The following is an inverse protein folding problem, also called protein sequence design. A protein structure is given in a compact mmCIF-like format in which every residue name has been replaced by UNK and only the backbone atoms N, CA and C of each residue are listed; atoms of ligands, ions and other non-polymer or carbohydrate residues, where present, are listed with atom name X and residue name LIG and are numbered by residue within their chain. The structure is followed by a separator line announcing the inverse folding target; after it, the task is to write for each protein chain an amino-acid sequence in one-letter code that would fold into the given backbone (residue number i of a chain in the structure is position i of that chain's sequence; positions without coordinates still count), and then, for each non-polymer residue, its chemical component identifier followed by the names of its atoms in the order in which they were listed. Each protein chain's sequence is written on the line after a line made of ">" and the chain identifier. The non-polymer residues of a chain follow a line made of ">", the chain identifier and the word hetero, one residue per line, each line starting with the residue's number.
data_IF_369203075261
#
_entry.id   IF_369203075261
#
_cell.length_a   1.000
_cell.length_b   1.000
_cell.length_c   1.000
_cell.angle_alpha   90.00
_cell.angle_beta   90.00
_cell.angle_gamma   90.00
#
_symmetry.space_group_name_H-M   'P 1'
#
loop_
_entity.id
_entity.type
_entity.pdbx_description
1 polymer ?
#
# COMPACT_ATOMS: atom_id res chain seq x y z
N UNK A 1 -26.87 32.40 -29.31
CA UNK A 1 -25.17 31.96 -28.77
C UNK A 1 -23.61 32.62 -28.21
N UNK A 2 -24.06 33.77 -29.08
CA UNK A 2 -22.99 34.81 -28.77
C UNK A 2 -22.82 35.00 -27.33
N UNK A 3 -24.36 35.69 -26.43
CA UNK A 3 -24.26 36.17 -25.40
C UNK A 3 -23.96 34.98 -24.28
N UNK A 4 -24.22 33.67 -24.76
CA UNK A 4 -23.88 32.64 -23.58
C UNK A 4 -22.65 32.35 -23.75
N UNK A 5 -21.82 32.74 -24.67
CA UNK A 5 -20.47 32.43 -24.83
C UNK A 5 -19.38 33.64 -24.00
N UNK A 6 -20.15 34.42 -24.20
CA UNK A 6 -19.36 36.10 -23.40
C UNK A 6 -19.78 36.34 -22.45
N UNK A 7 -20.70 35.61 -21.48
CA UNK A 7 -21.09 35.43 -19.84
C UNK A 7 -20.57 34.18 -19.61
N UNK A 8 -19.81 33.07 -20.51
CA UNK A 8 -18.46 32.21 -19.77
C UNK A 8 -17.16 33.25 -19.87
N UNK A 9 -17.06 34.37 -20.37
CA UNK A 9 -15.57 34.76 -20.38
C UNK A 9 -15.09 34.85 -21.90
N UNK A 10 -15.83 34.10 -22.74
CA UNK A 10 -14.87 34.06 -24.36
C UNK A 10 -14.99 35.74 -24.62
N UNK A 11 -13.89 36.45 -25.08
CA UNK A 11 -13.93 37.10 -25.97
C UNK A 11 -14.15 37.66 -27.52
N UNK A 12 -15.49 37.23 -27.79
CA UNK A 12 -16.18 37.03 -29.05
C UNK A 12 -15.67 37.90 -30.04
N UNK A 13 -15.96 39.48 -29.76
CA UNK A 13 -15.59 40.68 -30.71
C UNK A 13 -14.18 40.55 -30.92
N UNK A 14 -12.66 40.19 -29.89
CA UNK A 14 -11.80 39.85 -30.45
C UNK A 14 -11.46 38.90 -31.53
N UNK A 15 -11.82 37.80 -30.83
CA UNK A 15 -11.98 36.48 -31.69
C UNK A 15 -12.37 36.66 -33.20
N UNK A 16 -13.79 36.92 -33.52
CA UNK A 16 -14.16 37.47 -34.45
C UNK A 16 -13.42 38.58 -35.60
N UNK A 17 -12.86 39.50 -34.82
CA UNK A 17 -11.99 40.37 -35.89
C UNK A 17 -10.86 39.90 -35.99
N UNK A 18 -10.30 38.86 -35.18
CA UNK A 18 -9.15 38.27 -35.76
C UNK A 18 -9.24 37.00 -37.27
N UNK A 19 -10.75 36.88 -37.23
CA UNK A 19 -11.26 35.92 -38.19
C UNK A 19 -10.78 36.69 -40.16
N UNK A 20 -10.31 35.84 -41.04
CA UNK A 20 -9.87 36.31 -42.38
C UNK A 20 -11.28 37.06 -43.00
N UNK A 21 -11.12 38.08 -43.23
CA UNK A 21 -12.75 38.80 -44.34
C UNK A 21 -12.11 37.92 -45.65
N UNK A 22 -13.63 37.54 -46.06
CA UNK A 22 -14.22 37.24 -47.43
C UNK A 22 -14.99 38.24 -48.47
N UNK A 23 -13.71 38.26 -49.29
CA UNK A 23 -14.55 38.95 -50.31
C UNK A 23 -16.12 38.29 -51.40
N UNK A 24 -16.99 38.82 -50.55
CA UNK A 24 -18.36 37.92 -51.42
C UNK A 24 -19.62 38.95 -50.61
N UNK A 25 -20.42 38.83 -51.86
CA UNK A 25 -21.93 39.56 -51.76
C UNK A 25 -22.62 39.15 -50.25
N UNK A 26 -21.93 37.97 -49.61
CA UNK A 26 -22.51 37.69 -48.41
C UNK A 26 -20.90 37.03 -47.43
N UNK A 27 -20.11 37.78 -47.59
CA UNK A 27 -18.62 37.90 -46.95
C UNK A 27 -18.76 37.68 -45.87
N UNK A 28 -19.60 38.18 -44.92
CA UNK A 28 -19.67 38.44 -43.01
C UNK A 28 -20.57 37.20 -42.61
N UNK A 29 -21.45 36.46 -43.51
CA UNK A 29 -22.20 35.16 -43.16
C UNK A 29 -21.12 33.98 -43.63
N UNK A 30 -20.69 34.46 -44.46
CA UNK A 30 -19.70 33.02 -44.74
C UNK A 30 -18.34 33.12 -43.92
N UNK A 31 -18.20 34.47 -43.49
CA UNK A 31 -16.94 34.92 -42.31
C UNK A 31 -17.12 33.85 -41.12
N UNK A 32 -18.70 34.55 -40.42
CA UNK A 32 -19.45 34.16 -39.68
C UNK A 32 -19.32 32.16 -39.88
N UNK A 33 -19.88 31.47 -40.69
CA UNK A 33 -20.08 30.62 -40.54
C UNK A 33 -18.98 29.68 -40.59
N UNK A 34 -17.90 30.08 -41.23
CA UNK A 34 -16.88 29.22 -41.30
C UNK A 34 -15.92 29.78 -39.38
N UNK A 35 -15.68 30.70 -39.11
CA UNK A 35 -15.72 30.60 -37.94
C UNK A 35 -16.04 29.88 -36.51
N UNK A 36 -17.52 29.69 -36.95
CA UNK A 36 -18.71 29.21 -36.28
C UNK A 36 -18.16 27.75 -36.52
N UNK A 37 -18.19 27.23 -37.62
CA UNK A 37 -18.07 26.14 -38.07
C UNK A 37 -16.53 24.57 -37.86
N UNK A 38 -15.38 25.85 -38.05
CA UNK A 38 -14.31 25.06 -38.46
C UNK A 38 -13.15 25.74 -37.31
N UNK A 39 -13.24 27.12 -36.89
CA UNK A 39 -12.44 27.55 -36.13
C UNK A 39 -12.60 27.52 -34.27
N UNK A 40 -13.70 27.78 -34.12
CA UNK A 40 -14.02 28.04 -32.95
C UNK A 40 -15.10 26.56 -32.26
N UNK A 41 -14.98 25.31 -32.26
CA UNK A 41 -15.07 24.00 -32.04
C UNK A 41 -13.16 23.91 -31.72
N UNK A 42 -12.45 24.16 -32.33
CA UNK A 42 -10.85 23.46 -32.38
C UNK A 42 -10.61 24.47 -30.63
N UNK A 43 -10.51 25.51 -30.51
CA UNK A 43 -10.43 26.65 -29.71
C UNK A 43 -11.25 25.93 -28.38
N UNK A 44 -12.87 25.68 -28.55
CA UNK A 44 -13.79 25.10 -27.77
C UNK A 44 -12.76 24.00 -26.95
N UNK A 45 -12.22 22.66 -28.05
CA UNK A 45 -11.59 21.66 -28.07
C UNK A 45 -10.07 21.84 -26.58
N UNK A 46 -9.74 22.70 -27.02
CA UNK A 46 -8.29 23.03 -26.58
C UNK A 46 -8.27 23.48 -25.32
N UNK A 47 -9.57 24.15 -25.26
CA UNK A 47 -9.90 24.82 -24.22
C UNK A 47 -10.18 23.83 -22.88
N UNK A 48 -11.28 22.77 -23.14
CA UNK A 48 -11.54 21.67 -22.97
C UNK A 48 -10.07 20.32 -22.34
N UNK A 49 -9.45 20.39 -23.10
CA UNK A 49 -7.78 19.97 -23.06
C UNK A 49 -7.24 20.28 -21.64
N UNK A 50 -7.22 21.74 -21.69
CA UNK A 50 -6.45 22.43 -20.71
C UNK A 50 -7.18 22.25 -19.58
N UNK A 51 -8.58 22.32 -19.12
CA UNK A 51 -9.18 22.34 -17.90
C UNK A 51 -9.71 20.89 -17.18
N UNK A 52 -9.03 19.73 -18.62
CA UNK A 52 -8.79 18.59 -17.91
C UNK A 52 -7.59 18.09 -17.34
N UNK A 53 -6.76 18.89 -18.55
CA UNK A 53 -5.19 18.50 -17.94
C UNK A 53 -5.07 19.79 -16.16
N UNK A 54 -5.80 20.83 -15.97
CA UNK A 54 -5.49 21.55 -14.73
C UNK A 54 -5.79 20.60 -13.81
N UNK A 55 -7.07 19.68 -13.98
CA UNK A 55 -8.02 18.79 -13.11
C UNK A 55 -7.01 17.52 -12.84
N UNK A 56 -6.74 16.98 -13.72
CA UNK A 56 -5.46 15.89 -13.51
C UNK A 56 -3.89 16.51 -12.65
N UNK A 57 -3.72 17.55 -13.20
CA UNK A 57 -2.98 18.12 -12.15
C UNK A 57 -2.99 18.44 -10.71
N UNK A 58 -4.18 18.83 -10.78
CA UNK A 58 -4.89 18.93 -8.87
C UNK A 58 -4.69 18.05 -8.18
N UNK A 59 -5.56 17.19 -8.87
CA UNK A 59 -5.60 15.27 -8.61
C UNK A 59 -4.31 15.19 -8.03
N UNK A 60 -3.41 14.65 -8.72
CA UNK A 60 -2.25 14.40 -8.77
C UNK A 60 -1.43 14.97 -7.61
N UNK A 61 -1.56 16.48 -7.32
CA UNK A 61 -0.89 16.97 -6.10
C UNK A 61 -1.55 16.93 -5.02
N UNK A 62 -2.61 16.61 -4.65
CA UNK A 62 -3.41 16.48 -3.83
C UNK A 62 -3.16 14.79 -3.30
N UNK A 63 -2.98 13.74 -4.01
CA UNK A 63 -2.45 12.52 -3.84
C UNK A 63 -0.92 12.64 -3.46
N UNK A 64 -0.41 13.27 -3.55
CA UNK A 64 0.99 13.63 -3.87
C UNK A 64 1.40 13.92 -1.97
N UNK A 65 0.06 15.55 -2.18
CA UNK A 65 0.46 15.78 -0.43
C UNK A 65 -0.25 14.43 1.12
N UNK A 66 -1.24 13.86 0.41
CA UNK A 66 -1.69 12.40 1.41
C UNK A 66 -0.78 11.70 1.38
N UNK A 67 -0.07 11.45 0.52
CA UNK A 67 1.65 10.30 0.95
C UNK A 67 2.46 10.97 1.93
N UNK A 68 2.72 12.41 1.51
CA UNK A 68 3.86 13.06 1.94
C UNK A 68 3.22 13.26 3.81
N UNK A 69 1.81 13.63 3.63
CA UNK A 69 1.85 13.38 5.42
C UNK A 69 2.04 12.42 6.26
N UNK A 70 1.85 11.04 5.45
CA UNK A 70 1.93 9.79 6.25
C UNK A 70 3.42 9.86 6.32
N UNK A 71 4.42 10.49 5.39
CA UNK A 71 6.05 10.01 6.03
C UNK A 71 6.28 11.37 7.07
N UNK A 72 5.67 12.00 7.33
CA UNK A 72 5.76 12.79 8.60
C UNK A 72 5.81 11.95 10.19
N UNK A 73 5.60 10.54 10.18
CA UNK A 73 5.35 9.38 11.44
C UNK A 73 6.79 8.88 11.64
N UNK A 74 7.16 8.94 12.68
CA UNK A 74 8.41 8.70 12.98
C UNK A 74 8.76 6.95 12.68
N UNK A 75 9.41 7.06 12.05
CA UNK A 75 10.20 6.28 10.86
C UNK A 75 9.40 5.56 9.56
N UNK A 76 9.28 6.14 8.61
CA UNK A 76 8.55 5.73 7.52
C UNK A 76 8.97 4.32 6.58
N UNK A 77 8.21 3.31 6.38
CA UNK A 77 8.56 2.26 5.48
C UNK A 77 9.42 2.73 4.40
N UNK A 78 10.11 1.84 3.72
CA UNK A 78 11.16 1.93 2.89
C UNK A 78 10.11 1.31 1.39
N UNK A 79 9.07 1.00 1.70
CA UNK A 79 8.48 0.64 0.38
C UNK A 79 6.99 2.24 0.01
N UNK A 80 7.08 2.47 1.30
CA UNK A 80 6.28 4.05 1.28
C UNK A 80 7.38 5.30 0.07
N UNK A 81 8.63 5.25 0.86
CA UNK A 81 9.80 6.37 0.51
C UNK A 81 9.66 5.60 -1.10
N UNK A 82 9.83 4.22 -1.50
CA UNK A 82 9.79 3.70 -3.20
C UNK A 82 8.59 4.49 -3.84
N UNK A 83 7.70 4.17 -2.84
CA UNK A 83 6.30 4.72 -3.91
C UNK A 83 6.33 6.05 -4.32
N UNK A 84 6.46 6.90 -3.33
CA UNK A 84 6.48 8.37 -3.22
C UNK A 84 7.97 8.54 -4.17
N UNK A 85 8.56 7.78 -4.47
CA UNK A 85 9.54 8.42 -5.31
C UNK A 85 9.05 8.01 -6.75
N UNK A 86 8.94 6.95 -7.04
CA UNK A 86 8.34 6.45 -8.16
C UNK A 86 7.15 7.50 -9.03
N UNK A 87 6.52 7.82 -7.96
CA UNK A 87 5.42 8.45 -8.15
C UNK A 87 5.79 10.31 -8.82
N UNK A 88 6.34 10.76 -8.15
CA UNK A 88 7.60 11.79 -8.03
C UNK A 88 7.39 11.68 -9.63
N UNK A 89 8.77 11.11 -9.63
CA UNK A 89 9.38 10.47 -10.87
C UNK A 89 9.05 10.39 -12.12
N UNK A 90 7.51 10.01 -11.98
CA UNK A 90 6.29 9.09 -12.92
C UNK A 90 7.02 8.27 -13.73
N UNK A 91 7.93 7.40 -13.26
CA UNK A 91 8.44 6.36 -13.52
C UNK A 91 7.19 4.69 -13.42
N UNK A 92 6.67 4.73 -14.53
CA UNK A 92 5.67 3.70 -14.89
C UNK A 92 6.48 1.90 -14.44
N UNK A 93 7.58 1.59 -14.68
CA UNK A 93 7.59 0.45 -14.03
C UNK A 93 8.44 0.63 -13.07
N UNK A 94 9.04 1.28 -12.34
CA UNK A 94 9.44 1.78 -10.69
C UNK A 94 8.03 1.35 -9.82
N UNK A 95 6.93 2.19 -10.56
CA UNK A 95 6.02 2.00 -9.62
C UNK A 95 5.31 0.95 -9.76
N UNK A 96 5.11 0.18 -10.52
CA UNK A 96 4.72 -1.19 -10.78
C UNK A 96 5.48 -1.90 -9.83
N UNK A 97 6.76 -2.05 -9.73
CA UNK A 97 7.35 -3.07 -8.94
C UNK A 97 6.61 -2.99 -7.74
N UNK A 98 7.15 -1.57 -7.63
CA UNK A 98 6.80 -0.87 -6.12
C UNK A 98 5.75 -1.70 -5.41
N UNK A 99 4.23 -1.17 -6.04
CA UNK A 99 3.11 -1.54 -6.02
C UNK A 99 2.74 -2.92 -6.28
N UNK A 100 3.03 -3.92 -7.10
CA UNK A 100 3.30 -5.20 -6.79
C UNK A 100 3.55 -6.00 -5.62
N UNK A 101 4.90 -5.42 -4.56
CA UNK A 101 5.36 -5.77 -3.66
C UNK A 101 4.44 -4.97 -2.48
N UNK A 102 3.72 -4.46 -2.77
CA UNK A 102 3.12 -4.07 -1.45
C UNK A 102 1.69 -4.71 -1.48
N UNK A 103 1.07 -4.92 -2.62
CA UNK A 103 0.25 -6.38 -3.20
C UNK A 103 0.26 -7.91 -1.78
N UNK A 104 1.86 -8.05 -2.92
CA UNK A 104 2.20 -9.14 -1.95
C UNK A 104 2.45 -9.11 -0.25
N UNK A 105 2.71 -8.11 0.17
CA UNK A 105 2.93 -8.07 1.86
C UNK A 105 1.40 -7.97 2.05
N UNK A 106 0.27 -7.18 1.41
CA UNK A 106 -0.88 -7.20 2.36
C UNK A 106 -1.76 -8.44 2.04
N UNK A 107 -1.06 -9.29 1.23
CA UNK A 107 -1.43 -10.81 1.33
C UNK A 107 -0.96 -11.93 1.92
N UNK A 108 0.29 -11.63 2.79
CA UNK A 108 1.06 -11.90 3.65
C UNK A 108 0.46 -11.64 4.80
N UNK A 109 -0.41 -10.33 5.12
CA UNK A 109 -0.27 -9.84 6.19
C UNK A 109 -1.31 -10.38 6.79
N UNK A 110 -1.74 -11.23 6.67
CA UNK A 110 -2.74 -12.38 7.36
C UNK A 110 -2.50 -13.70 8.06
N UNK A 111 -1.58 -14.25 7.28
CA UNK A 111 -0.83 -15.15 7.84
C UNK A 111 0.34 -14.69 8.40
N UNK A 112 0.70 -13.35 8.65
CA UNK A 112 1.73 -12.86 9.42
C UNK A 112 0.86 -12.81 10.35
N UNK A 113 -0.04 -12.43 10.82
CA UNK A 113 -1.04 -11.95 12.37
C UNK A 113 -1.29 -13.14 12.97
N UNK A 114 -1.71 -14.24 12.05
CA UNK A 114 -1.89 -15.91 12.38
C UNK A 114 -1.08 -16.49 12.85
N UNK A 115 -0.01 -15.85 12.48
CA UNK A 115 1.66 -16.68 13.10
C UNK A 115 2.26 -15.78 14.62
N UNK A 116 1.94 -14.61 14.33
CA UNK A 116 2.24 -13.91 15.52
C UNK A 116 1.18 -14.26 16.71
N UNK A 117 0.14 -14.59 16.21
CA UNK A 117 -1.08 -15.24 16.84
C UNK A 117 -0.78 -16.42 18.13
N UNK A 118 -0.50 -17.39 17.24
CA UNK A 118 -0.09 -18.64 17.20
C UNK A 118 1.68 -18.65 17.60
N UNK A 119 2.38 -18.21 18.27
CA UNK A 119 3.24 -18.04 18.58
C UNK A 119 3.18 -17.31 19.60
N UNK A 120 2.97 -16.58 20.17
CA UNK A 120 1.95 -15.79 21.36
C UNK A 120 1.47 -17.05 22.82
N UNK A 121 0.96 -17.84 21.71
CA UNK A 121 0.09 -19.21 22.27
C UNK A 121 1.22 -20.04 22.91
N UNK A 122 2.25 -20.15 22.55
CA UNK A 122 2.95 -21.29 22.46
C UNK A 122 4.35 -20.97 23.27
N UNK A 123 3.99 -19.35 23.67
CA UNK A 123 5.43 -19.12 24.43
C UNK A 123 5.03 -18.60 25.63
N UNK A 124 3.58 -19.00 25.89
CA UNK A 124 2.93 -19.26 27.37
C UNK A 124 3.27 -20.63 28.09
N UNK A 125 3.23 -21.74 27.21
CA UNK A 125 3.77 -22.86 27.51
C UNK A 125 5.13 -23.42 27.18
N UNK A 126 5.73 -23.00 25.94
CA UNK A 126 7.15 -23.24 25.83
C UNK A 126 7.86 -22.68 25.27
N UNK A 127 8.25 -21.57 25.88
CA UNK A 127 9.02 -19.30 25.23
C UNK A 127 9.94 -20.17 24.49
N UNK A 128 10.99 -21.25 24.83
CA UNK A 128 12.28 -21.77 24.02
C UNK A 128 11.44 -22.03 22.41
N UNK A 129 11.12 -22.90 22.57
CA UNK A 129 10.22 -23.54 21.16
C UNK A 129 9.44 -22.43 20.43
N UNK A 130 8.78 -21.17 21.12
CA UNK A 130 8.60 -20.24 20.50
C UNK A 130 9.67 -19.38 19.44
N UNK A 131 10.97 -19.25 20.45
CA UNK A 131 11.60 -17.92 19.89
C UNK A 131 12.49 -18.80 18.67
N UNK A 132 12.90 -19.93 18.96
CA UNK A 132 13.41 -21.15 17.75
C UNK A 132 12.44 -20.64 16.78
N UNK A 133 11.07 -21.00 16.55
CA UNK A 133 10.45 -21.07 15.77
C UNK A 133 10.10 -19.33 15.15
N UNK A 134 10.13 -18.17 15.70
CA UNK A 134 10.28 -17.07 15.76
C UNK A 134 11.57 -16.78 14.63
N UNK A 135 12.55 -16.95 14.83
CA UNK A 135 13.77 -16.86 14.60
C UNK A 135 13.75 -17.73 13.56
N UNK A 136 13.30 -18.84 13.27
CA UNK A 136 13.64 -20.19 12.10
C UNK A 136 15.11 -20.66 12.32
N UNK A 137 15.50 -21.10 13.68
CA UNK A 137 16.82 -21.22 14.05
C UNK A 137 16.58 -22.88 14.38
N UNK A 138 17.89 -23.85 14.21
CA UNK A 138 17.70 -25.03 14.92
C UNK A 138 16.94 -25.94 14.53
N UNK A 139 16.40 -26.87 14.95
CA UNK A 139 15.60 -28.12 14.69
C UNK A 139 14.37 -27.78 14.35
N UNK A 140 13.36 -26.99 15.64
CA UNK A 140 12.55 -26.21 15.85
C UNK A 140 11.92 -25.49 14.71
N UNK A 141 13.23 -24.32 14.30
CA UNK A 141 12.69 -23.21 13.41
C UNK A 141 12.36 -23.57 11.84
N UNK A 142 12.44 -25.26 11.68
CA UNK A 142 11.97 -24.95 10.00
C UNK A 142 10.95 -25.24 9.75
N UNK A 143 10.36 -25.25 8.72
CA UNK A 143 8.76 -25.62 8.10
C UNK A 143 8.70 -27.29 8.66
N UNK A 144 9.06 -28.08 8.59
CA UNK A 144 8.80 -29.21 9.26
C UNK A 144 8.97 -29.95 10.54
N UNK A 145 8.35 -30.17 10.88
CA UNK A 145 7.90 -30.23 12.49
C UNK A 145 9.14 -31.84 13.21
N UNK A 146 9.54 -31.50 13.68
CA UNK A 146 10.76 -32.23 14.19
C UNK A 146 9.94 -33.33 15.13
N UNK A 147 9.48 -34.74 14.56
CA UNK A 147 9.19 -35.93 14.76
C UNK A 147 7.87 -35.73 14.89
N UNK A 148 7.31 -36.43 16.00
CA UNK A 148 5.78 -36.64 16.44
C UNK A 148 5.87 -35.46 18.22
N UNK A 149 4.60 -34.59 18.33
CA UNK A 149 4.80 -33.81 19.22
C UNK A 149 3.93 -34.61 20.23
N UNK A 150 3.17 -35.72 20.03
CA UNK A 150 1.88 -36.16 21.02
C UNK A 150 3.32 -37.00 21.99
N UNK A 151 4.25 -37.94 20.89
CA UNK A 151 5.48 -38.82 21.76
C UNK A 151 6.15 -37.59 22.26
N UNK A 152 6.51 -36.70 22.35
CA UNK A 152 7.58 -35.64 22.87
C UNK A 152 7.05 -35.29 24.24
N UNK A 153 5.78 -34.99 23.90
CA UNK A 153 4.70 -34.58 25.08
C UNK A 153 4.64 -35.56 26.21
N UNK A 154 4.36 -37.24 25.77
CA UNK A 154 4.37 -38.13 26.79
C UNK A 154 5.75 -38.32 27.52
N UNK A 155 6.56 -38.07 26.76
CA UNK A 155 8.48 -38.38 27.04
C UNK A 155 8.61 -37.14 27.91
N UNK A 156 8.30 -36.08 28.13
CA UNK A 156 8.07 -35.04 28.68
C UNK A 156 7.72 -35.31 29.86
N UNK A 157 6.21 -36.00 29.80
CA UNK A 157 6.07 -36.26 31.34
C UNK A 157 6.18 -36.95 31.99
N UNK A 158 6.23 -38.12 31.00
CA UNK A 158 7.45 -39.21 32.17
C UNK A 158 8.78 -38.63 32.99
N UNK A 159 9.60 -37.71 32.19
CA UNK A 159 10.86 -36.92 32.99
C UNK A 159 10.10 -36.33 33.95
N UNK A 160 9.36 -35.51 33.50
CA UNK A 160 9.10 -34.72 34.90
C UNK A 160 8.05 -35.74 36.22
N UNK A 161 7.75 -36.70 35.90
CA UNK A 161 6.86 -37.89 36.45
C UNK A 161 8.55 -38.74 37.66
N UNK A 162 9.40 -39.20 37.09
CA UNK A 162 10.57 -39.56 37.34
C UNK A 162 11.14 -38.75 38.25
N UNK A 163 11.24 -37.30 37.87
CA UNK A 163 12.55 -36.31 38.52
C UNK A 163 11.21 -35.77 40.03
N UNK A 164 10.04 -36.23 39.74
CA UNK A 164 8.99 -35.75 41.36
C UNK A 164 9.25 -37.00 42.00
N UNK A 165 9.16 -37.98 41.52
CA UNK A 165 9.84 -39.87 42.46
C UNK A 165 10.85 -39.43 42.74
N UNK A 166 11.81 -39.13 42.31
CA UNK A 166 13.45 -39.28 42.85
C UNK A 166 13.36 -37.95 43.81
N UNK A 167 12.72 -37.19 43.67
CA UNK A 167 12.87 -35.89 44.59
C UNK A 167 12.17 -36.36 46.12
N UNK A 168 11.00 -37.17 45.75
CA UNK A 168 10.59 -37.75 47.32
C UNK A 168 10.94 -38.83 47.51
N UNK A 169 11.89 -39.39 47.18
CA UNK A 169 13.02 -40.71 47.71
C UNK A 169 13.83 -40.32 48.69
N UNK A 170 14.85 -38.80 48.16
CA UNK A 170 15.50 -38.15 48.89
C UNK A 170 15.32 -37.82 50.04
N UNK A 171 14.17 -37.07 50.31
CA UNK A 171 13.36 -36.60 51.93
C UNK A 171 13.46 -37.56 52.95
N UNK A 172 12.67 -39.11 51.73
CA UNK A 172 12.28 -40.06 53.14
C UNK A 172 13.18 -40.63 53.62
N UNK A 173 14.41 -40.19 53.16
CA UNK A 173 15.79 -41.19 53.53
C UNK A 173 16.36 -40.14 54.63
N UNK A 174 15.96 -39.05 54.95
CA UNK A 174 16.88 -37.87 55.48
C UNK A 174 16.18 -37.81 57.32
N UNK A 175 15.10 -38.22 56.98
CA UNK A 175 14.27 -38.40 58.35
C UNK A 175 14.40 -39.43 59.02
N UNK A 176 15.36 -40.78 58.77
CA UNK A 176 15.21 -41.95 59.44
C UNK A 176 16.80 -42.10 60.09
N UNK A 177 17.17 -40.98 60.68
CA UNK A 177 18.67 -41.31 61.24
C UNK A 177 18.79 -40.46 62.59
N UNK A 178 18.39 -40.13 63.53
CA UNK A 178 18.37 -40.27 64.96
C UNK A 178 18.17 -41.01 65.83
N UNK A 179 18.95 -42.04 66.20
CA UNK A 179 18.49 -43.15 67.16
C UNK A 179 20.24 -43.07 67.54
#
# INVERSE_FOLDING_TARGET
>A
MENRLKKLGFQWEKYFAEQPSVVHEFGDLLRLRNAVSKSLPTIIEAEIHRLMYEQKTREYQNHLQTIQSYLQEDNPSDLLLQLLESIKKKACDEYEAVYSRYIDLIRKSEIFRKRKALLAKLAAAAPGWAKTIELRDGAHGGHVLPGDPEQAWLFRQFVEELDRRHSRSIEVRSTGHTD
#
